data_IF_078163916183
#
_entry.id   IF_078163916183
#
_cell.length_a   1.000
_cell.length_b   1.000
_cell.length_c   1.000
_cell.angle_alpha   90.00
_cell.angle_beta   90.00
_cell.angle_gamma   90.00
#
_symmetry.space_group_name_H-M   'P 1'
#
loop_
_entity.id
_entity.type
_entity.pdbx_description
1 polymer ?
#
# COMPACT_ATOMS: atom_id res chain seq x y z
N UNK A 1 27.85 -4.22 5.92
CA UNK A 1 26.87 -4.17 4.60
C UNK A 1 26.37 -5.20 4.76
N UNK A 2 24.56 -5.05 5.13
CA UNK A 2 24.32 -6.65 4.51
C UNK A 2 23.09 -6.37 4.13
N UNK A 3 21.79 -4.95 4.57
CA UNK A 3 20.86 -4.72 3.67
C UNK A 3 21.19 -4.75 2.47
N UNK A 4 20.16 -6.20 1.78
CA UNK A 4 20.22 -6.40 0.77
C UNK A 4 18.65 -5.80 -0.30
N UNK A 5 18.72 -6.51 -1.31
CA UNK A 5 17.84 -6.08 -2.12
C UNK A 5 17.15 -7.07 -2.32
N UNK A 6 15.86 -7.18 -3.25
CA UNK A 6 15.02 -8.25 -3.51
C UNK A 6 15.94 -8.78 -5.12
N UNK A 7 16.51 -8.07 -5.64
CA UNK A 7 17.45 -8.53 -6.74
C UNK A 7 18.56 -9.36 -6.29
N UNK A 8 19.32 -9.12 -5.21
CA UNK A 8 20.55 -9.65 -4.50
C UNK A 8 19.84 -10.52 -3.78
N UNK A 9 18.88 -11.24 -3.38
CA UNK A 9 18.39 -12.04 -2.65
C UNK A 9 17.76 -13.04 -3.84
N UNK A 10 17.67 -12.54 -4.85
CA UNK A 10 16.68 -13.57 -5.89
C UNK A 10 17.99 -13.88 -6.99
N UNK A 11 19.93 -13.34 -6.74
CA UNK A 11 20.82 -14.21 -7.18
C UNK A 11 21.59 -15.09 -6.14
N UNK A 12 21.38 -14.70 -4.46
CA UNK A 12 21.99 -15.36 -3.99
C UNK A 12 20.97 -16.72 -3.61
N UNK A 13 19.79 -17.03 -4.02
CA UNK A 13 19.15 -18.35 -4.09
C UNK A 13 19.12 -18.95 -5.56
N UNK A 14 19.53 -18.32 -6.74
CA UNK A 14 19.74 -18.66 -7.82
C UNK A 14 21.16 -19.52 -7.98
N UNK A 15 22.25 -18.82 -6.76
CA UNK A 15 23.57 -19.36 -7.12
C UNK A 15 23.87 -20.64 -5.50
N UNK A 16 22.56 -20.51 -4.85
CA UNK A 16 22.53 -21.30 -3.77
C UNK A 16 23.77 -21.13 -2.64
N UNK A 17 23.61 -19.55 -2.61
CA UNK A 17 24.56 -19.32 -1.93
C UNK A 17 23.94 -19.06 -0.42
N UNK A 18 22.85 -19.00 -0.14
CA UNK A 18 22.04 -19.05 1.52
C UNK A 18 22.81 -18.75 2.51
N UNK A 19 22.72 -17.69 2.82
CA UNK A 19 23.48 -17.36 4.48
C UNK A 19 22.65 -18.03 5.46
N UNK A 20 23.14 -17.77 6.53
CA UNK A 20 22.91 -18.63 8.29
C UNK A 20 21.43 -17.49 8.54
N UNK A 21 21.55 -16.64 8.07
CA UNK A 21 20.37 -15.17 8.89
C UNK A 21 20.11 -14.03 8.30
N UNK A 22 18.54 -14.21 8.32
CA UNK A 22 18.06 -13.57 7.14
C UNK A 22 16.64 -12.44 8.34
N UNK A 23 16.73 -11.50 8.10
CA UNK A 23 15.46 -10.30 8.51
C UNK A 23 14.89 -9.39 7.83
N UNK A 24 13.57 -10.35 7.41
CA UNK A 24 12.56 -9.15 6.18
C UNK A 24 11.62 -8.76 7.06
N UNK A 25 11.78 -7.59 6.54
CA UNK A 25 11.15 -6.23 7.10
C UNK A 25 10.60 -5.42 6.20
N UNK A 26 9.25 -4.43 6.65
CA UNK A 26 9.44 -3.16 6.21
C UNK A 26 7.48 -3.03 5.99
N UNK A 27 7.53 -1.78 5.48
CA UNK A 27 5.85 -1.49 5.18
C UNK A 27 5.12 -2.14 4.06
N UNK A 28 5.86 -3.22 2.70
CA UNK A 28 5.16 -3.64 1.93
C UNK A 28 5.59 -5.39 2.82
N UNK A 29 4.18 -5.62 3.43
CA UNK A 29 3.74 -6.64 3.69
C UNK A 29 3.95 -8.10 3.09
N UNK A 30 3.50 -7.66 1.49
CA UNK A 30 3.30 -8.82 0.68
C UNK A 30 4.71 -8.79 0.01
N UNK A 31 5.29 -8.47 0.19
CA UNK A 31 6.94 -8.22 -0.32
C UNK A 31 7.69 -9.24 1.01
N UNK A 32 7.44 -8.93 2.08
CA UNK A 32 8.24 -9.58 3.25
C UNK A 32 7.66 -10.98 2.80
N UNK A 33 6.19 -11.21 2.81
CA UNK A 33 5.66 -12.53 2.23
C UNK A 33 6.19 -13.48 1.36
N UNK A 34 6.58 -12.56 0.50
CA UNK A 34 6.94 -12.98 -0.99
C UNK A 34 8.59 -13.52 -0.70
N UNK A 35 9.28 -12.86 -0.03
CA UNK A 35 10.72 -13.06 0.30
C UNK A 35 10.66 -14.40 1.24
N UNK A 36 10.16 -14.16 2.48
CA UNK A 36 9.91 -15.63 3.01
C UNK A 36 9.53 -16.21 2.26
N UNK A 37 8.21 -16.78 1.06
CA UNK A 37 8.03 -18.24 0.38
C UNK A 37 8.98 -18.29 -0.12
N UNK A 38 9.99 -17.86 -0.86
CA UNK A 38 11.18 -18.11 -2.16
C UNK A 38 12.18 -18.53 -1.87
N UNK A 39 12.86 -17.79 0.10
CA UNK A 39 13.55 -18.71 1.29
C UNK A 39 13.18 -20.63 1.27
N UNK A 40 12.03 -20.17 1.64
CA UNK A 40 11.45 -21.59 2.18
C UNK A 40 11.47 -22.52 1.07
N UNK A 41 10.69 -21.93 -0.04
CA UNK A 41 11.18 -22.87 -1.11
C UNK A 41 12.56 -23.37 -1.63
N UNK A 42 13.46 -22.63 -1.40
CA UNK A 42 14.70 -23.27 -1.83
C UNK A 42 14.87 -23.88 -0.48
N UNK A 43 14.65 -23.63 0.89
CA UNK A 43 15.01 -24.54 1.95
C UNK A 43 14.30 -26.03 2.15
N UNK A 44 13.31 -26.20 1.17
CA UNK A 44 12.52 -27.11 1.05
C UNK A 44 13.31 -28.40 1.08
N UNK A 45 13.47 -29.40 1.41
CA UNK A 45 14.62 -30.60 1.80
C UNK A 45 14.14 -31.46 2.23
N UNK A 46 14.36 -32.70 2.24
CA UNK A 46 14.26 -33.80 3.06
C UNK A 46 13.68 -34.25 4.26
N UNK A 47 12.09 -34.34 4.56
CA UNK A 47 11.98 -34.56 6.11
C UNK A 47 11.45 -33.05 6.56
N UNK A 48 10.66 -31.91 5.95
CA UNK A 48 10.61 -30.52 6.18
C UNK A 48 9.70 -30.73 7.48
N UNK A 49 9.25 -32.05 8.00
CA UNK A 49 8.22 -32.07 9.41
C UNK A 49 9.89 -31.83 10.76
N UNK A 50 11.28 -32.63 10.39
CA UNK A 50 11.72 -32.48 11.13
C UNK A 50 12.86 -31.19 11.04
N UNK A 51 12.91 -30.63 9.80
CA UNK A 51 13.94 -29.55 8.88
C UNK A 51 13.46 -28.11 9.19
N UNK A 52 11.99 -27.91 9.33
CA UNK A 52 11.49 -27.00 9.42
C UNK A 52 10.51 -26.73 10.88
N UNK A 53 11.34 -25.66 11.22
CA UNK A 53 10.47 -24.81 12.96
C UNK A 53 9.75 -23.56 12.32
N UNK A 54 8.47 -23.60 12.79
CA UNK A 54 8.29 -22.40 13.12
C UNK A 54 7.93 -21.21 14.57
N UNK A 55 8.13 -20.16 14.80
CA UNK A 55 7.93 -19.44 15.78
C UNK A 55 6.89 -18.57 15.87
N UNK A 56 5.49 -18.37 16.93
CA UNK A 56 4.96 -17.04 16.72
C UNK A 56 6.07 -15.75 18.10
N UNK A 57 5.30 -14.88 17.55
CA UNK A 57 5.87 -13.53 18.13
C UNK A 57 6.32 -13.76 19.33
N UNK A 58 5.71 -14.25 20.57
CA UNK A 58 5.85 -14.62 22.06
C UNK A 58 6.29 -15.87 22.18
N UNK A 59 7.45 -16.40 21.35
CA UNK A 59 8.10 -17.72 21.24
C UNK A 59 9.15 -16.92 22.58
N UNK A 60 9.86 -17.84 23.46
CA UNK A 60 10.97 -17.82 24.45
C UNK A 60 11.76 -17.59 23.30
N UNK A 61 12.65 -16.74 23.78
CA UNK A 61 14.34 -17.05 22.87
C UNK A 61 15.21 -18.37 23.05
N UNK A 62 14.78 -18.53 24.48
CA UNK A 62 15.50 -20.14 24.42
C UNK A 62 14.75 -21.33 23.94
N UNK A 63 13.78 -21.10 23.65
CA UNK A 63 13.17 -22.15 22.43
C UNK A 63 13.36 -22.22 21.13
N UNK A 64 13.66 -20.64 20.69
CA UNK A 64 14.40 -20.29 19.65
C UNK A 64 15.76 -20.70 19.46
N UNK A 65 16.22 -20.58 20.29
CA UNK A 65 17.63 -21.23 20.44
C UNK A 65 17.85 -22.70 20.38
N UNK A 66 17.36 -23.56 20.97
CA UNK A 66 17.23 -25.05 21.17
C UNK A 66 17.26 -25.42 19.71
N UNK A 67 16.27 -24.74 19.50
CA UNK A 67 15.98 -24.88 17.29
C UNK A 67 16.64 -24.69 17.00
N UNK A 68 17.56 -23.13 16.61
CA UNK A 68 18.55 -23.63 15.74
C UNK A 68 20.02 -23.89 15.83
N UNK A 69 20.07 -24.25 17.14
CA UNK A 69 21.33 -25.22 17.87
C UNK A 69 21.54 -26.37 17.31
N UNK A 70 20.16 -27.45 17.04
CA UNK A 70 19.80 -28.33 16.97
C UNK A 70 20.11 -29.07 15.65
N UNK A 71 21.39 -29.66 15.90
CA UNK A 71 21.19 -30.65 14.17
C UNK A 71 20.17 -31.24 13.17
N UNK A 72 20.51 -30.88 12.06
CA UNK A 72 19.39 -31.12 10.79
C UNK A 72 19.49 -32.74 10.87
N UNK A 73 18.15 -32.92 10.62
CA UNK A 73 17.47 -34.54 10.46
C UNK A 73 18.08 -34.99 8.93
N UNK A 74 18.94 -35.68 9.06
CA UNK A 74 19.29 -36.29 7.19
C UNK A 74 19.33 -35.57 6.50
N UNK A 75 19.09 -33.86 6.67
CA UNK A 75 19.60 -32.82 5.61
C UNK A 75 20.80 -32.17 5.43
N UNK A 76 20.80 -31.27 4.60
CA UNK A 76 22.00 -30.52 4.89
C UNK A 76 21.85 -29.52 5.70
N UNK A 77 20.91 -28.78 5.35
CA UNK A 77 19.93 -27.55 6.27
C UNK A 77 18.61 -27.57 6.62
N UNK A 78 18.71 -27.22 8.04
CA UNK A 78 17.11 -26.78 8.20
C UNK A 78 16.84 -25.29 8.02
N UNK A 79 15.43 -25.34 8.68
CA UNK A 79 14.91 -23.59 8.62
C UNK A 79 14.41 -23.44 9.69
N UNK A 80 15.19 -22.55 10.33
CA UNK A 80 13.73 -21.79 11.94
C UNK A 80 13.07 -20.57 11.02
N UNK A 81 12.58 -20.62 11.59
CA UNK A 81 11.30 -18.99 10.63
C UNK A 81 10.94 -18.62 12.41
N UNK A 82 10.63 -17.30 12.49
CA UNK A 82 10.22 -16.54 14.05
C UNK A 82 9.62 -15.03 13.39
N UNK A 83 7.95 -14.75 13.34
CA UNK A 83 6.96 -14.15 12.71
C UNK A 83 6.97 -13.01 14.28
N UNK A 84 6.98 -11.56 13.67
CA UNK A 84 6.39 -10.64 14.43
C UNK A 84 7.63 -10.61 15.64
N UNK A 85 9.04 -11.25 15.56
CA UNK A 85 9.63 -10.96 17.03
C UNK A 85 9.67 -9.29 17.15
N UNK A 86 9.22 -8.98 18.35
CA UNK A 86 9.51 -7.30 18.86
C UNK A 86 10.60 -7.83 19.68
N UNK A 87 11.47 -6.53 19.05
CA UNK A 87 12.69 -6.26 20.17
C UNK A 87 12.63 -5.30 20.96
N UNK A 88 11.68 -4.04 20.65
CA UNK A 88 11.26 -3.22 21.31
C UNK A 88 10.64 -3.70 22.51
N UNK A 89 10.01 -4.54 22.88
CA UNK A 89 8.97 -5.24 23.41
C UNK A 89 10.15 -6.75 24.89
N UNK A 90 11.31 -6.51 24.46
CA UNK A 90 11.91 -7.60 24.84
C UNK A 90 12.82 -6.75 26.22
N UNK A 91 13.00 -7.08 27.10
CA UNK A 91 13.58 -6.86 28.42
C UNK A 91 15.39 -7.18 28.27
N UNK A 92 16.05 -6.85 28.73
CA UNK A 92 18.05 -6.44 28.65
C UNK A 92 18.67 -8.02 28.67
N UNK A 93 17.75 -8.91 29.41
CA UNK A 93 18.06 -9.93 29.58
C UNK A 93 17.85 -11.06 28.14
N UNK A 94 16.69 -11.06 27.74
CA UNK A 94 15.97 -11.50 26.57
C UNK A 94 17.00 -10.89 25.52
N UNK A 95 17.55 -9.93 25.43
CA UNK A 95 18.03 -9.14 24.10
C UNK A 95 19.36 -9.97 24.18
N UNK A 96 19.94 -9.65 25.57
CA UNK A 96 21.75 -10.51 25.39
C UNK A 96 21.52 -12.06 24.95
N UNK A 97 20.02 -12.61 25.33
CA UNK A 97 20.15 -14.04 24.89
C UNK A 97 20.05 -14.00 23.37
N UNK A 98 19.07 -12.89 22.88
CA UNK A 98 18.92 -13.04 21.60
C UNK A 98 20.25 -12.41 20.91
N UNK A 99 20.97 -11.61 20.79
CA UNK A 99 22.62 -11.70 20.52
C UNK A 99 23.16 -12.49 20.19
N UNK A 100 23.45 -13.16 21.79
CA UNK A 100 24.22 -14.53 21.84
C UNK A 100 23.56 -15.47 20.56
N UNK A 101 22.48 -15.68 20.71
CA UNK A 101 21.72 -16.53 19.59
C UNK A 101 22.40 -16.03 18.20
N UNK A 102 22.57 -15.07 17.67
CA UNK A 102 22.56 -14.51 16.65
C UNK A 102 24.21 -14.23 16.61
N UNK A 103 24.95 -14.47 17.20
CA UNK A 103 26.47 -14.89 17.17
C UNK A 103 26.36 -16.66 17.36
N UNK A 104 26.12 -16.97 17.16
CA UNK A 104 26.15 -18.90 17.08
C UNK A 104 25.45 -19.59 16.45
N UNK A 105 24.80 -19.17 15.46
CA UNK A 105 23.84 -19.78 14.48
C UNK A 105 24.70 -20.79 13.28
N UNK A 106 24.61 -21.69 13.55
CA UNK A 106 25.35 -22.84 12.75
C UNK A 106 25.08 -22.72 11.29
N UNK A 107 26.03 -22.96 10.51
CA UNK A 107 25.84 -22.92 8.90
C UNK A 107 24.85 -23.94 8.28
N UNK A 108 25.25 -24.92 9.51
CA UNK A 108 23.52 -25.89 9.05
C UNK A 108 22.45 -25.79 9.22
N UNK A 109 21.95 -24.27 10.38
CA UNK A 109 21.11 -23.29 10.03
C UNK A 109 20.37 -23.02 9.15
N UNK A 110 19.41 -22.11 9.03
CA UNK A 110 18.89 -21.04 8.32
C UNK A 110 17.93 -20.48 8.91
N UNK A 111 18.35 -19.61 10.11
CA UNK A 111 17.43 -18.04 10.90
C UNK A 111 16.68 -16.88 9.66
N UNK A 112 15.45 -17.17 10.12
CA UNK A 112 14.77 -16.14 8.70
C UNK A 112 13.32 -15.20 10.28
N UNK A 113 13.72 -14.42 10.52
CA UNK A 113 12.82 -13.32 10.88
C UNK A 113 12.66 -12.28 10.52
N UNK A 114 11.08 -12.68 10.04
CA UNK A 114 10.31 -11.65 9.50
C UNK A 114 9.44 -11.15 10.05
N UNK A 115 8.73 -9.79 10.04
CA UNK A 115 7.48 -9.37 10.07
C UNK A 115 6.61 -8.92 9.45
N UNK A 116 5.17 -9.71 9.29
CA UNK A 116 4.60 -9.78 8.49
C UNK A 116 3.40 -8.64 8.87
N UNK A 117 3.14 -8.41 10.00
CA UNK A 117 2.67 -7.80 11.02
C UNK A 117 2.38 -6.59 11.50
N UNK A 118 4.50 -6.88 12.04
CA UNK A 118 4.53 -5.58 12.74
C UNK A 118 5.21 -4.34 12.15
N UNK A 119 4.95 -3.27 12.66
CA UNK A 119 5.90 -2.23 12.47
C UNK A 119 7.11 -1.40 12.97
N UNK A 120 8.11 -1.47 11.97
CA UNK A 120 9.25 -0.91 13.13
C UNK A 120 9.52 0.18 12.17
N UNK A 121 10.06 1.37 12.90
CA UNK A 121 11.06 2.51 12.87
C UNK A 121 12.18 2.45 13.25
N UNK A 122 13.71 1.94 12.56
CA UNK A 122 14.65 1.87 12.93
C UNK A 122 15.58 3.25 13.39
N UNK A 123 15.12 4.42 13.05
CA UNK A 123 15.10 5.80 12.84
C UNK A 123 14.61 6.55 14.24
N UNK A 124 13.63 5.72 14.61
CA UNK A 124 13.15 6.45 16.12
C UNK A 124 13.68 5.42 17.41
N UNK A 125 13.57 4.08 16.93
CA UNK A 125 14.05 3.20 18.15
C UNK A 125 15.23 3.02 18.49
N UNK A 126 16.01 2.93 19.25
CA UNK A 126 17.60 3.04 19.59
C UNK A 126 17.64 1.25 19.39
N UNK A 127 16.89 0.28 20.20
CA UNK A 127 17.01 -1.14 20.19
C UNK A 127 16.49 -1.82 18.64
N UNK A 128 15.85 -1.11 17.78
CA UNK A 128 15.50 -1.39 16.36
C UNK A 128 17.61 -1.11 15.86
N UNK A 129 17.71 0.09 15.76
CA UNK A 129 18.79 0.10 15.41
C UNK A 129 19.80 -0.48 15.85
N UNK A 130 20.26 -0.73 17.12
CA UNK A 130 21.10 -1.83 17.56
C UNK A 130 20.68 -3.18 17.14
N UNK A 131 20.03 -3.94 16.78
CA UNK A 131 19.55 -5.15 16.33
C UNK A 131 19.99 -5.18 14.85
N UNK A 132 19.38 -4.50 13.98
CA UNK A 132 20.20 -4.33 12.78
C UNK A 132 21.44 -4.48 12.44
N UNK A 133 22.42 -3.38 13.41
CA UNK A 133 23.53 -3.30 13.27
C UNK A 133 24.70 -4.83 13.70
N UNK A 134 23.87 -5.77 14.39
CA UNK A 134 24.06 -6.91 14.89
C UNK A 134 23.65 -7.83 13.68
N UNK A 135 22.84 -7.52 13.42
CA UNK A 135 22.50 -8.47 12.43
C UNK A 135 23.45 -8.32 10.84
N UNK A 136 23.65 -6.81 11.05
CA UNK A 136 24.81 -6.46 9.81
C UNK A 136 26.18 -7.40 9.31
N UNK A 137 26.49 -7.82 11.13
CA UNK A 137 27.47 -8.53 10.93
C UNK A 137 27.45 -9.92 10.66
N UNK A 138 26.55 -10.68 10.82
CA UNK A 138 26.09 -12.14 10.70
C UNK A 138 24.92 -12.46 9.62
N UNK A 139 24.47 -11.74 9.18
CA UNK A 139 23.06 -11.99 8.06
C UNK A 139 22.95 -11.21 6.73
N UNK A 140 21.65 -11.46 6.84
CA UNK A 140 21.41 -10.29 5.60
C UNK A 140 20.26 -9.39 6.04
N UNK A 141 19.43 -8.47 6.14
CA UNK A 141 18.46 -7.11 6.39
C UNK A 141 18.04 -6.82 5.07
N UNK A 142 16.77 -7.13 5.03
CA UNK A 142 15.78 -6.82 3.53
C UNK A 142 14.79 -6.09 3.69
N UNK A 143 14.55 -4.93 3.94
CA UNK A 143 13.74 -3.77 3.74
C UNK A 143 12.65 -4.23 2.41
N UNK A 144 11.37 -4.37 3.01
CA UNK A 144 10.49 -3.97 2.00
C UNK A 144 9.82 -2.84 2.27
N UNK A 145 10.14 -1.68 1.48
CA UNK A 145 9.69 -0.48 1.29
C UNK A 145 8.22 -0.11 1.04
N UNK A 146 7.82 0.97 1.14
CA UNK A 146 6.87 1.39 0.28
C UNK A 146 7.26 0.93 -1.31
N UNK A 147 6.41 1.28 -2.25
CA UNK A 147 6.84 1.47 -3.87
C UNK A 147 6.47 2.54 -4.15
N UNK A 148 7.36 3.60 -4.85
CA UNK A 148 6.75 4.42 -5.70
C UNK A 148 6.08 4.38 -7.03
N UNK A 149 5.51 5.55 -7.59
CA UNK A 149 4.57 5.61 -8.86
C UNK A 149 5.21 4.60 -9.71
N UNK A 150 6.64 5.14 -10.16
CA UNK A 150 7.50 4.39 -11.30
C UNK A 150 7.82 2.65 -11.33
N UNK A 151 7.71 2.48 -9.54
CA UNK A 151 8.12 1.24 -9.15
C UNK A 151 7.12 0.06 -9.08
N UNK A 152 5.83 0.79 -8.82
CA UNK A 152 4.26 0.02 -8.87
C UNK A 152 4.16 -0.05 -10.63
N UNK A 153 4.36 1.10 -11.37
CA UNK A 153 3.85 0.59 -12.46
C UNK A 153 4.71 -0.81 -13.01
N UNK A 154 6.49 -0.62 -12.84
CA UNK A 154 7.18 -1.61 -13.32
C UNK A 154 7.33 -3.08 -12.57
N UNK A 155 6.17 -2.87 -11.01
CA UNK A 155 5.94 -4.13 -10.50
C UNK A 155 4.58 -4.36 -11.27
N UNK A 156 3.78 -3.84 -11.47
CA UNK A 156 2.35 -4.08 -12.22
C UNK A 156 2.55 -4.84 -14.04
N UNK A 157 3.66 -4.66 -14.75
CA UNK A 157 4.10 -4.65 -15.66
C UNK A 157 4.74 -6.40 -15.80
N UNK A 158 5.80 -6.50 -14.46
CA UNK A 158 5.91 -8.16 -14.38
C UNK A 158 4.86 -9.02 -13.99
N UNK A 159 3.76 -8.36 -12.88
CA UNK A 159 2.97 -9.74 -12.74
C UNK A 159 2.67 -10.20 -13.76
N UNK A 160 1.82 -8.55 -14.77
CA UNK A 160 1.46 -8.91 -16.33
C UNK A 160 2.34 -10.17 -16.92
N UNK A 161 3.26 -9.70 -16.88
CA UNK A 161 4.53 -10.41 -17.83
C UNK A 161 4.70 -12.10 -17.40
N UNK A 162 4.70 -12.28 -15.62
CA UNK A 162 4.27 -13.65 -15.17
C UNK A 162 3.01 -14.45 -15.75
N UNK A 163 2.43 -13.53 -16.18
CA UNK A 163 0.83 -14.50 -16.68
C UNK A 163 0.86 -14.67 -18.42
N UNK A 164 2.32 -14.11 -19.00
CA UNK A 164 2.16 -14.22 -19.78
C UNK A 164 1.90 -13.27 -20.85
N UNK A 165 1.22 -12.24 -20.12
CA UNK A 165 0.54 -10.90 -20.79
C UNK A 165 2.29 -9.90 -20.95
N UNK A 166 1.35 -9.30 -22.12
CA UNK A 166 2.22 -7.60 -21.99
C UNK A 166 1.26 -6.47 -22.05
N UNK A 167 1.97 -5.21 -20.85
CA UNK A 167 1.28 -4.93 -20.45
C UNK A 167 2.16 -3.36 -20.93
N UNK A 168 1.34 -2.43 -21.83
CA UNK A 168 2.28 -1.19 -22.37
C UNK A 168 2.54 0.04 -20.98
N UNK A 169 3.56 0.56 -20.41
CA UNK A 169 3.64 1.35 -19.04
C UNK A 169 2.66 2.42 -19.18
N UNK A 170 2.09 2.85 -20.15
CA UNK A 170 1.19 3.63 -19.55
C UNK A 170 -0.34 2.98 -19.22
N UNK A 171 -0.51 1.71 -19.65
CA UNK A 171 -1.64 1.03 -19.10
C UNK A 171 -1.43 0.65 -18.00
N UNK A 172 -0.27 0.48 -17.40
CA UNK A 172 0.09 0.04 -15.79
C UNK A 172 -0.20 1.17 -15.62
N UNK A 173 0.46 2.36 -15.41
CA UNK A 173 0.31 3.69 -14.98
C UNK A 173 -1.20 3.90 -14.48
N UNK A 174 -2.48 4.13 -15.48
CA UNK A 174 -3.44 3.85 -15.52
C UNK A 174 -4.06 2.88 -14.39
N UNK A 175 -3.71 1.64 -14.61
CA UNK A 175 -4.01 0.76 -13.38
C UNK A 175 -3.80 0.74 -12.02
N UNK A 176 -2.39 1.65 -11.66
CA UNK A 176 -1.98 2.37 -10.64
C UNK A 176 -3.12 3.11 -10.14
N UNK A 177 -3.17 4.34 -10.96
CA UNK A 177 -4.22 5.43 -10.94
C UNK A 177 -5.97 4.92 -10.23
N UNK A 178 -6.30 3.00 -10.89
CA UNK A 178 -7.51 3.09 -10.79
C UNK A 178 -7.13 2.15 -9.15
N UNK A 179 -6.25 1.48 -9.07
CA UNK A 179 -5.90 0.50 -7.86
C UNK A 179 -5.61 1.10 -6.40
N UNK A 180 -4.83 2.36 -7.20
CA UNK A 180 -3.98 2.81 -5.55
C UNK A 180 -2.82 1.89 -5.49
N UNK A 181 -1.99 2.10 -4.60
CA UNK A 181 -0.97 1.78 -3.94
C UNK A 181 -0.51 0.50 -3.24
N UNK A 182 -1.47 0.03 -2.75
CA UNK A 182 -1.98 -1.24 -2.18
C UNK A 182 -1.54 -2.59 -3.23
N UNK A 183 -0.17 -3.00 -3.11
CA UNK A 183 0.03 -4.21 -3.80
C UNK A 183 -0.69 -5.65 -3.91
N UNK A 184 -1.43 -5.99 -2.52
CA UNK A 184 -2.33 -6.72 -2.99
C UNK A 184 -3.48 -6.78 -3.68
N UNK A 185 -4.42 -5.59 -3.50
CA UNK A 185 -5.30 -5.48 -5.12
C UNK A 185 -4.58 -4.93 -6.00
N UNK A 186 -3.84 -4.12 -6.31
CA UNK A 186 -2.68 -4.30 -7.66
C UNK A 186 -2.59 -5.64 -8.33
N UNK A 187 -2.11 -6.56 -7.45
CA UNK A 187 -2.06 -7.90 -7.98
C UNK A 187 -2.91 -8.90 -8.65
N UNK A 188 -4.00 -8.69 -7.75
CA UNK A 188 -5.38 -9.28 -7.92
C UNK A 188 -6.03 -8.81 -8.80
N UNK A 189 -5.79 -7.08 -9.00
CA UNK A 189 -6.43 -6.44 -10.49
C UNK A 189 -5.73 -7.21 -11.59
N UNK A 190 -4.89 -7.18 -11.99
CA UNK A 190 -3.68 -7.33 -12.90
C UNK A 190 -3.96 -9.42 -13.23
N UNK A 191 -3.96 -9.75 -12.04
CA UNK A 191 -4.30 -11.83 -12.25
C UNK A 191 -5.98 -11.69 -12.96
N UNK A 192 -6.86 -11.11 -12.50
CA UNK A 192 -7.65 -10.99 -13.19
C UNK A 192 -8.01 -10.27 -14.60
N UNK A 193 -7.23 -9.09 -15.24
CA UNK A 193 -7.45 -8.58 -16.13
C UNK A 193 -6.50 -9.66 -17.25
N UNK A 194 -5.23 -10.32 -16.84
CA UNK A 194 -4.68 -11.03 -17.24
C UNK A 194 -5.54 -12.42 -17.31
N UNK A 195 -6.31 -13.15 -16.48
CA UNK A 195 -7.22 -14.36 -17.29
C UNK A 195 -8.52 -13.74 -18.12
N UNK A 196 -8.77 -12.49 -17.86
CA UNK A 196 -9.68 -11.98 -18.87
C UNK A 196 -9.06 -11.67 -20.44
N UNK A 197 -7.55 -11.54 -20.28
CA UNK A 197 -7.42 -11.19 -21.25
C UNK A 197 -6.98 -12.58 -22.72
N UNK A 198 -6.43 -13.53 -21.45
CA UNK A 198 -6.48 -14.54 -22.30
C UNK A 198 -4.86 -14.99 -22.67
N UNK A 199 -3.92 -14.15 -22.29
CA UNK A 199 -2.63 -13.74 -22.55
C UNK A 199 -2.66 -12.94 -23.80
N UNK A 200 -1.05 -12.80 -23.80
CA UNK A 200 -0.83 -11.57 -25.27
C UNK A 200 -1.03 -10.19 -24.67
N UNK A 201 -1.43 -9.34 -25.83
CA UNK A 201 -0.96 -7.49 -25.36
C UNK A 201 -2.72 -7.47 -24.76
N UNK A 202 -2.60 -6.42 -23.72
CA UNK A 202 -4.10 -5.96 -22.94
C UNK A 202 -3.86 -4.57 -23.48
N UNK A 203 -4.95 -4.14 -23.92
CA UNK A 203 -5.78 -2.99 -24.33
C UNK A 203 -6.19 -2.17 -23.29
N UNK A 204 -6.72 -0.92 -23.69
CA UNK A 204 -7.13 -0.12 -22.54
C UNK A 204 -8.95 -0.28 -22.54
N UNK A 205 -8.73 -0.83 -23.43
CA UNK A 205 -10.91 -1.04 -23.75
C UNK A 205 -11.13 -2.74 -22.30
N UNK A 206 -10.10 -3.43 -22.42
CA UNK A 206 -9.67 -4.36 -21.31
C UNK A 206 -9.75 -4.26 -20.14
N UNK A 207 -8.59 -3.07 -20.06
CA UNK A 207 -8.42 -2.36 -18.56
C UNK A 207 -9.93 -1.70 -18.01
N UNK A 208 -10.28 -0.78 -18.94
CA UNK A 208 -11.68 0.12 -18.72
C UNK A 208 -12.72 -0.96 -18.25
N UNK A 209 -12.93 -2.14 -18.60
CA UNK A 209 -13.86 -2.93 -18.36
C UNK A 209 -13.74 -3.93 -17.47
N UNK A 210 -12.23 -4.35 -16.88
CA UNK A 210 -11.94 -5.04 -16.10
C UNK A 210 -11.52 -4.76 -14.63
N UNK A 211 -10.48 -4.00 -14.52
CA UNK A 211 -10.16 -3.27 -13.81
C UNK A 211 -11.05 -2.48 -12.51
N UNK A 212 -11.41 -2.60 -11.28
CA UNK A 212 -12.01 -1.97 -10.15
C UNK A 212 -11.34 -1.16 -9.72
N UNK A 213 -12.15 0.17 -10.03
CA UNK A 213 -11.79 1.58 -9.38
C UNK A 213 -11.89 1.61 -8.01
N UNK A 214 -10.96 1.76 -7.26
CA UNK A 214 -11.21 2.22 -5.73
C UNK A 214 -11.73 2.95 -5.29
N UNK A 215 -12.68 2.94 -4.38
CA UNK A 215 -13.58 4.23 -4.02
C UNK A 215 -12.74 5.37 -3.97
N UNK A 216 -11.20 5.94 -3.78
CA UNK A 216 -11.20 7.08 -3.56
C UNK A 216 -10.99 7.55 -4.76
N UNK A 217 -10.36 6.40 -5.87
CA UNK A 217 -10.41 6.91 -7.14
C UNK A 217 -11.71 7.42 -7.78
N UNK A 218 -12.46 6.42 -7.25
CA UNK A 218 -14.07 6.90 -8.16
C UNK A 218 -14.65 8.11 -7.80
N UNK A 219 -14.22 8.18 -6.37
CA UNK A 219 -14.61 9.86 -5.79
C UNK A 219 -14.12 10.89 -6.44
N UNK A 220 -12.51 10.58 -6.36
CA UNK A 220 -11.93 11.77 -7.83
C UNK A 220 -12.50 12.15 -9.14
N UNK A 221 -13.05 11.08 -9.34
CA UNK A 221 -13.55 11.27 -10.90
C UNK A 221 -15.12 11.88 -10.84
N UNK A 222 -16.03 11.22 -9.90
CA UNK A 222 -17.10 12.04 -9.06
C UNK A 222 -16.73 13.12 -8.79
N UNK A 223 -16.12 13.92 -7.63
CA UNK A 223 -15.69 15.22 -7.63
C UNK A 223 -15.00 15.99 -9.50
N UNK A 224 -14.56 15.73 -10.10
CA UNK A 224 -13.77 16.17 -11.50
C UNK A 224 -15.35 16.18 -12.43
N UNK A 225 -16.45 14.99 -12.31
CA UNK A 225 -17.91 15.07 -13.02
C UNK A 225 -18.80 16.32 -12.59
N UNK A 226 -18.59 17.23 -11.54
CA UNK A 226 -19.53 17.42 -10.96
C UNK A 226 -18.85 18.93 -10.71
N UNK A 227 -17.51 19.34 -10.99
CA UNK A 227 -17.01 20.54 -11.09
C UNK A 227 -16.98 21.12 -12.57
N UNK A 228 -17.50 19.97 -13.76
CA UNK A 228 -17.69 19.87 -15.34
C UNK A 228 -19.10 20.28 -15.48
N UNK A 229 -19.79 19.87 -14.62
CA UNK A 229 -21.23 20.31 -14.42
C UNK A 229 -22.05 18.92 -15.08
N UNK A 230 -20.74 17.59 -15.27
CA UNK A 230 -21.65 16.67 -15.58
C UNK A 230 -21.99 15.65 -14.97
N UNK A 231 -23.93 16.12 -14.96
CA UNK A 231 -24.77 15.35 -14.34
C UNK A 231 -24.67 14.07 -14.64
N UNK A 232 -25.21 13.69 -15.52
CA UNK A 232 -25.15 11.88 -15.95
C UNK A 232 -23.74 10.88 -15.36
N UNK A 233 -23.10 11.81 -15.72
CA UNK A 233 -21.31 11.21 -14.86
C UNK A 233 -21.17 11.14 -13.62
N UNK A 234 -21.78 12.09 -12.56
CA UNK A 234 -21.83 12.73 -11.38
C UNK A 234 -22.61 11.02 -10.74
N UNK A 235 -24.21 11.23 -11.27
CA UNK A 235 -24.92 10.32 -10.59
C UNK A 235 -24.54 9.04 -10.97
N UNK A 236 -24.05 8.89 -12.29
CA UNK A 236 -23.00 7.16 -12.33
C UNK A 236 -22.18 6.54 -11.80
N UNK A 237 -21.63 7.50 -11.44
CA UNK A 237 -20.40 7.32 -10.36
C UNK A 237 -20.95 7.38 -8.67
N UNK A 238 -22.08 7.80 -8.40
CA UNK A 238 -22.62 7.72 -7.15
C UNK A 238 -23.53 6.30 -7.19
N UNK A 239 -24.31 5.96 -8.33
CA UNK A 239 -24.96 4.80 -8.04
C UNK A 239 -24.07 3.60 -8.16
N UNK A 240 -22.24 3.55 -9.24
CA UNK A 240 -21.46 2.86 -8.76
C UNK A 240 -20.85 2.45 -6.97
N UNK A 241 -20.70 3.73 -6.29
CA UNK A 241 -20.39 3.69 -5.13
C UNK A 241 -20.87 2.81 -4.45
N UNK A 242 -22.64 3.31 -4.47
CA UNK A 242 -23.68 2.47 -3.65
C UNK A 242 -23.72 1.11 -4.25
N UNK A 243 -23.01 1.12 -5.49
CA UNK A 243 -23.53 -0.64 -5.85
C UNK A 243 -22.24 -1.41 -4.77
N UNK A 244 -21.53 -0.74 -4.73
CA UNK A 244 -19.86 -1.02 -4.30
C UNK A 244 -20.46 -1.21 -2.70
N UNK A 245 -21.34 -1.04 -1.66
CA UNK A 245 -21.78 -1.03 -0.42
C UNK A 245 -21.11 0.61 0.19
N UNK A 246 -20.57 0.86 -0.40
CA UNK A 246 -19.92 2.22 0.33
C UNK A 246 -20.81 3.52 1.03
N UNK A 247 -20.21 3.18 2.08
CA UNK A 247 -21.31 3.79 3.10
C UNK A 247 -20.92 5.94 2.30
N UNK A 248 -22.39 6.16 2.92
CA UNK A 248 -22.53 7.59 1.94
C UNK A 248 -21.98 8.69 3.17
N UNK A 249 -21.63 8.58 4.51
CA UNK A 249 -20.49 9.32 5.25
C UNK A 249 -18.98 9.35 5.04
N UNK A 250 -18.74 7.60 4.14
CA UNK A 250 -17.33 7.88 3.68
C UNK A 250 -17.10 8.41 2.54
N UNK A 251 -18.37 8.58 1.38
CA UNK A 251 -17.99 8.87 0.10
C UNK A 251 -18.21 10.37 0.26
N UNK A 252 -18.65 11.21 1.32
CA UNK A 252 -19.01 12.70 1.55
C UNK A 252 -17.66 12.93 2.35
N UNK A 253 -16.84 12.16 3.26
CA UNK A 253 -15.47 12.76 3.64
C UNK A 253 -14.25 12.36 2.75
N UNK A 254 -14.50 11.80 1.61
CA UNK A 254 -13.30 11.72 0.70
C UNK A 254 -13.69 12.81 -0.20
N UNK A 255 -14.93 13.21 -0.95
CA UNK A 255 -15.05 14.23 -1.55
C UNK A 255 -15.14 15.66 -1.00
N UNK A 256 -15.01 15.59 0.47
CA UNK A 256 -14.65 16.96 1.00
C UNK A 256 -13.25 17.35 1.33
N UNK A 257 -12.79 16.14 1.26
CA UNK A 257 -11.30 15.94 1.37
C UNK A 257 -10.68 16.83 -0.50
N UNK A 258 -11.50 16.18 -1.02
CA UNK A 258 -11.10 16.86 -2.49
C UNK A 258 -11.01 18.15 -2.94
N UNK A 259 -12.12 18.65 -2.07
CA UNK A 259 -12.80 20.04 -2.47
C UNK A 259 -12.03 20.85 -1.61
N UNK A 260 -11.48 20.18 -0.03
CA UNK A 260 -10.57 21.18 0.48
C UNK A 260 -9.40 20.86 0.02
N UNK A 261 -8.65 20.36 -0.74
CA UNK A 261 -7.62 19.99 -1.61
C UNK A 261 -7.50 21.31 -2.78
N UNK A 262 -8.52 21.04 -3.16
CA UNK A 262 -8.59 22.08 -4.26
C UNK A 262 -9.02 23.47 -3.49
N UNK A 263 -9.58 23.73 -2.69
CA UNK A 263 -8.81 25.23 -1.83
C UNK A 263 -8.18 25.54 -1.48
N UNK A 264 -6.92 24.52 -0.86
CA UNK A 264 -5.76 24.68 -0.62
C UNK A 264 -4.95 24.72 -1.88
N UNK A 265 -4.56 24.13 -2.92
CA UNK A 265 -4.11 24.59 -3.95
C UNK A 265 -4.72 25.89 -4.98
N UNK A 266 -6.60 26.47 -4.82
CA UNK A 266 -6.33 27.58 -5.69
C UNK A 266 -5.93 28.38 -4.43
N UNK A 267 -6.10 28.48 -2.97
CA UNK A 267 -5.17 29.68 -2.57
C UNK A 267 -3.55 29.88 -2.90
N UNK A 268 -3.06 28.97 -2.77
CA UNK A 268 -1.58 28.74 -3.04
C UNK A 268 -1.29 29.50 -4.42
N UNK A 269 -2.20 29.29 -5.59
CA UNK A 269 -1.85 29.77 -7.20
C UNK A 269 -2.29 31.36 -7.05
N UNK A 270 -3.04 31.74 -6.07
CA UNK A 270 -3.45 33.62 -5.86
C UNK A 270 -2.64 33.73 -5.00
N UNK A 271 -1.63 32.88 -4.18
CA UNK A 271 -0.67 33.62 -3.24
C UNK A 271 0.73 33.64 -4.15
N UNK A 272 0.47 33.31 -5.37
CA UNK A 272 1.61 33.28 -6.15
C UNK A 272 3.24 32.20 -6.02
N UNK A 273 2.17 31.14 -4.99
CA UNK A 273 3.15 29.96 -4.79
C UNK A 273 2.92 28.51 -5.45
N UNK A 274 3.46 27.70 -5.42
CA UNK A 274 3.32 26.47 -6.52
C UNK A 274 2.25 25.60 -5.43
N UNK A 275 1.11 24.82 -6.68
CA UNK A 275 0.17 24.20 -6.28
C UNK A 275 0.86 22.86 -5.37
N UNK A 276 2.00 22.54 -5.30
CA UNK A 276 2.38 21.66 -4.60
C UNK A 276 2.75 22.32 -2.78
N UNK A 277 2.80 24.01 -2.57
CA UNK A 277 3.16 24.31 -1.08
C UNK A 277 2.06 23.93 -0.03
N UNK A 278 0.53 22.96 -0.26
CA UNK A 278 -0.26 22.80 0.29
C UNK A 278 0.07 21.38 1.65
N UNK A 279 2.01 20.77 0.98
CA UNK A 279 2.63 19.28 1.80
C UNK A 279 3.30 20.14 2.75
N UNK A 280 3.24 21.74 2.92
CA UNK A 280 4.29 22.32 3.92
C UNK A 280 2.81 22.24 5.48
N UNK A 281 1.63 22.24 5.27
CA UNK A 281 0.54 22.26 6.01
C UNK A 281 -0.15 21.26 6.39
N UNK A 282 0.19 19.77 5.29
CA UNK A 282 -0.74 19.10 5.72
C UNK A 282 -0.10 17.82 5.03
N UNK A 283 -0.42 16.22 5.58
CA UNK A 283 0.09 14.92 5.57
C UNK A 283 0.17 14.36 3.99
N UNK A 284 0.87 14.78 3.18
CA UNK A 284 0.53 14.54 1.42
C UNK A 284 1.53 12.99 1.67
N UNK A 285 2.06 12.57 2.48
CA UNK A 285 3.42 11.62 1.87
C UNK A 285 2.61 10.41 1.11
N UNK A 286 2.83 10.07 0.13
CA UNK A 286 2.80 9.02 -0.65
C UNK A 286 0.96 9.27 -1.49
N UNK A 287 0.52 10.47 -1.02
CA UNK A 287 -0.94 11.19 -1.53
C UNK A 287 -0.79 12.23 -2.67
N UNK A 288 0.11 12.59 -2.86
CA UNK A 288 0.86 13.68 -4.06
C UNK A 288 -0.51 14.01 -5.11
N UNK A 289 -0.47 12.64 -5.75
CA UNK A 289 -1.25 12.20 -6.63
C UNK A 289 -2.76 13.67 -6.50
N UNK A 290 -3.01 13.40 -4.96
CA UNK A 290 -4.23 14.05 -4.73
C UNK A 290 -4.05 15.77 -5.36
N UNK A 291 -3.33 16.68 -4.69
CA UNK A 291 -2.85 17.88 -5.36
C UNK A 291 -2.79 18.15 -7.21
N UNK A 292 -2.18 16.99 -7.53
CA UNK A 292 -2.70 16.74 -9.07
C UNK A 292 -3.83 16.97 -9.70
N UNK A 293 -4.58 15.96 -8.97
CA UNK A 293 -5.83 15.80 -9.07
C UNK A 293 -6.92 17.65 -9.13
N UNK A 294 -6.50 18.18 -7.70
CA UNK A 294 -6.95 19.26 -7.33
C UNK A 294 -6.67 20.12 -8.03
N UNK A 295 -5.11 20.49 -8.92
CA UNK A 295 -4.75 21.43 -9.87
C UNK A 295 -5.35 21.09 -10.92
N UNK A 296 -5.57 20.04 -11.33
CA UNK A 296 -6.67 20.17 -12.75
C UNK A 296 -7.97 20.72 -12.19
N UNK A 297 -8.36 20.40 -11.01
CA UNK A 297 -10.13 20.46 -11.13
C UNK A 297 -10.35 22.32 -10.68
N UNK A 298 -9.22 22.94 -10.19
CA UNK A 298 -9.49 24.14 -9.92
C UNK A 298 -9.05 25.26 -10.67
N UNK A 299 -9.23 24.51 -12.28
CA UNK A 299 -9.05 25.65 -13.29
C UNK A 299 -9.55 26.90 -13.43
N UNK A 300 -11.39 26.45 -13.11
CA UNK A 300 -12.44 27.16 -13.47
C UNK A 300 -13.61 27.47 -11.81
N UNK A 301 -12.54 27.26 -11.07
CA UNK A 301 -13.27 27.32 -9.83
C UNK A 301 -12.54 29.05 -9.24
N UNK A 302 -13.33 29.74 -8.63
CA UNK A 302 -13.02 30.90 -8.01
C UNK A 302 -12.50 29.95 -6.39
N UNK A 303 -12.05 31.23 -5.40
CA UNK A 303 -11.80 30.69 -4.22
C UNK A 303 -13.16 30.98 -3.52
N UNK A 304 -14.25 31.78 -3.88
CA UNK A 304 -15.38 32.05 -3.21
C UNK A 304 -16.34 30.62 -3.71
N UNK A 305 -16.30 30.71 -4.65
CA UNK A 305 -17.08 29.30 -5.46
C UNK A 305 -16.90 28.00 -3.98
N UNK A 306 -15.35 27.75 -4.15
CA UNK A 306 -14.63 26.46 -3.20
C UNK A 306 -15.36 26.98 -1.94
N UNK A 307 -15.02 28.24 -0.89
CA UNK A 307 -16.17 28.03 -0.23
C UNK A 307 -17.28 28.12 0.35
N UNK A 308 -18.12 28.20 -0.94
CA UNK A 308 -19.84 28.05 -0.86
C UNK A 308 -20.00 26.58 -0.88
N UNK A 309 -18.94 25.55 -2.03
CA UNK A 309 -18.94 23.91 -1.96
C UNK A 309 -18.26 23.73 -0.71
N UNK A 310 -17.46 24.21 -0.06
CA UNK A 310 -17.25 23.26 1.66
C UNK A 310 -18.60 23.98 2.72
N UNK A 311 -19.09 24.83 2.24
CA UNK A 311 -20.21 25.16 3.52
C UNK A 311 -21.43 24.46 2.99
N UNK A 312 -21.89 23.57 1.71
CA UNK A 312 -22.49 23.09 1.16
C UNK A 312 -21.89 21.05 1.65
N UNK A 313 -20.89 21.24 1.59
CA UNK A 313 -20.24 20.09 2.30
C UNK A 313 -20.82 19.77 3.86
N UNK A 314 -20.61 20.52 4.42
CA UNK A 314 -20.30 21.01 5.56
C UNK A 314 -22.16 20.63 6.41
N UNK A 315 -22.77 21.56 5.43
CA UNK A 315 -24.33 21.50 5.37
C UNK A 315 -24.74 19.65 5.43
N UNK A 316 -24.47 19.03 4.38
CA UNK A 316 -24.68 17.79 4.26
C UNK A 316 -24.16 16.81 5.29
N UNK A 317 -22.73 16.99 5.54
CA UNK A 317 -22.00 16.37 6.66
C UNK A 317 -23.11 16.40 8.02
N UNK A 318 -23.72 17.15 8.35
CA UNK A 318 -24.55 17.58 9.63
C UNK A 318 -25.81 16.96 9.16
N UNK A 319 -26.64 16.95 8.15
CA UNK A 319 -27.87 16.26 7.61
C UNK A 319 -27.20 14.66 8.04
N UNK A 320 -26.54 14.81 7.12
CA UNK A 320 -26.36 12.99 7.68
C UNK A 320 -26.29 12.56 9.08
N UNK A 321 -25.48 13.24 10.03
CA UNK A 321 -25.23 12.79 11.06
C UNK A 321 -26.46 12.88 12.17
N UNK A 322 -27.89 13.79 11.71
CA UNK A 322 -28.62 13.92 12.37
C UNK A 322 -29.96 13.30 11.59
N UNK A 323 -29.90 12.44 10.54
CA UNK A 323 -30.75 11.80 10.29
C UNK A 323 -30.34 10.16 10.23
N UNK A 324 -31.49 9.20 10.59
CA UNK A 324 -31.68 8.33 10.86
C UNK A 324 -31.73 7.24 9.86
N UNK A 325 -31.12 7.53 8.77
CA UNK A 325 -31.20 6.44 7.98
C UNK A 325 -30.50 6.49 6.81
N UNK A 326 -30.09 5.13 6.24
CA UNK A 326 -29.26 4.71 4.62
C UNK A 326 -29.99 5.15 3.36
N UNK A 327 -31.41 5.75 3.84
CA UNK A 327 -32.20 6.18 2.46
C UNK A 327 -32.30 7.78 2.72
N UNK A 328 -32.25 8.44 3.88
CA UNK A 328 -31.55 9.81 3.97
C UNK A 328 -30.39 10.21 3.84
N UNK A 329 -29.95 9.54 3.92
CA UNK A 329 -28.21 9.78 3.63
C UNK A 329 -28.13 10.01 2.02
N UNK A 330 -28.70 8.93 1.28
CA UNK A 330 -28.35 8.97 -0.33
C UNK A 330 -29.18 10.13 -0.39
N UNK A 331 -30.43 10.76 0.03
CA UNK A 331 -31.08 12.24 -0.87
C UNK A 331 -30.26 13.01 -0.33
N UNK A 332 -29.70 12.94 1.01
CA UNK A 332 -28.85 14.69 1.34
C UNK A 332 -27.52 14.56 0.36
N UNK A 333 -27.09 13.31 0.02
CA UNK A 333 -25.71 13.42 -1.42
C UNK A 333 -26.32 13.65 -2.56
N UNK A 334 -27.49 13.07 -2.84
CA UNK A 334 -27.90 13.58 -4.10
C UNK A 334 -28.37 15.20 -4.22
N UNK A 335 -29.05 15.40 -3.04
CA UNK A 335 -29.09 17.26 -2.76
C UNK A 335 -28.13 17.91 -3.29
N UNK A 336 -27.07 17.38 -2.13
CA UNK A 336 -25.47 18.35 -2.20
C UNK A 336 -24.95 18.32 -3.64
N UNK A 337 -24.76 17.22 -4.88
CA UNK A 337 -24.52 16.87 -5.68
C UNK A 337 -25.19 17.76 -7.07
N UNK A 338 -26.51 18.10 -6.49
CA UNK A 338 -27.06 19.12 -7.34
C UNK A 338 -27.16 20.55 -7.37
N UNK A 339 -26.43 21.26 -5.39
CA UNK A 339 -26.48 21.96 -5.50
C UNK A 339 -24.74 22.06 -5.71
N UNK A 340 -23.87 21.17 -6.18
CA UNK A 340 -22.21 21.34 -6.17
C UNK A 340 -22.43 21.82 -7.90
N UNK A 341 -23.03 21.08 -8.63
CA UNK A 341 -23.21 21.29 -9.69
C UNK A 341 -23.92 22.32 -10.51
N UNK A 342 -24.94 23.13 -9.28
CA UNK A 342 -25.36 24.29 -9.35
C UNK A 342 -24.16 25.58 -9.70
N UNK A 343 -23.55 25.65 -8.19
CA UNK A 343 -22.48 26.64 -8.01
C UNK A 343 -21.20 26.09 -9.35
N UNK A 344 -21.16 24.93 -9.82
CA UNK A 344 -20.14 25.22 -11.19
C UNK A 344 -20.26 25.50 -11.91
N UNK A 345 -21.78 25.46 -12.20
CA UNK A 345 -22.80 26.20 -13.82
C UNK A 345 -22.62 27.44 -13.74
N UNK A 346 -23.18 28.36 -12.35
CA UNK A 346 -22.93 29.30 -12.44
C UNK A 346 -21.28 29.99 -12.59
N UNK A 347 -20.42 29.23 -12.37
CA UNK A 347 -19.13 29.91 -12.61
C UNK A 347 -18.44 30.29 -13.91
N UNK A 348 -19.32 29.34 -14.54
CA UNK A 348 -18.88 28.91 -16.27
C UNK A 348 -19.69 30.14 -16.74
N UNK A 349 -20.14 31.06 -16.77
CA UNK A 349 -21.37 31.64 -17.20
C UNK A 349 -21.11 33.49 -17.29
N UNK A 350 -20.43 33.39 -15.93
CA UNK A 350 -19.42 34.45 -15.62
C UNK A 350 -18.09 34.55 -16.29
#
# INVERSE_FOLDING_TARGET
>A
MPEITETKLKEQIAKEQIGSLYFLYGDEKLLVRRNLNRLLKKLDGNFPEFNFQEFPHDAPVDSIADAVVAMPFMAERKCVTVSDLNVEAMNTAELDKLYELLDTIPETTVLIIYLPTLEIDPKKSAKWRTFLKKLDTRGFSLPSLRLKDNELEKYVCREAEKANCLLSRKLAERIVQYVGNDLNALTNEVTKLCAFAGGGEITAEQVEKTVTKNMETTVFLLSNALVRGDYSKAYALLDLLMAQREEPYTILAVLSSAYIDMYRVRAAIEAGKTTMAPTEYGDYRGRDFRLKYAERDVRDLSIEMLRECLSLLLNCDLSIKLSGGENMDRIALEKLFAQLLYVAHRGSVA
#
